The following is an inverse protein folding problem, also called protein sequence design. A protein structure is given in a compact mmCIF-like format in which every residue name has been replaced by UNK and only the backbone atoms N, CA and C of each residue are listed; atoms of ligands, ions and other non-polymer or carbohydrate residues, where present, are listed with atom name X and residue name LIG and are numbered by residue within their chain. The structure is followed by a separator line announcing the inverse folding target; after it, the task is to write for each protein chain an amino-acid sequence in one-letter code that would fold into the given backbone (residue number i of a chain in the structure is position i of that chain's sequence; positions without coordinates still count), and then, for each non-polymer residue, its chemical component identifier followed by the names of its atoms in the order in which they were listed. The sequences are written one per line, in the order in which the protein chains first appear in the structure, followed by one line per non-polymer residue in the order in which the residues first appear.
data_IF_819505142298
#
_entry.id   IF_819505142298
#
_cell.length_a   1.000
_cell.length_b   1.000
_cell.length_c   1.000
_cell.angle_alpha   90.00
_cell.angle_beta   90.00
_cell.angle_gamma   90.00
#
_symmetry.space_group_name_H-M   'P 1'
#
loop_
_entity.id
_entity.type
_entity.pdbx_description
1 polymer ?
#
# COMPACT_ATOMS: atom_id res chain seq x y z
N UNK A 1 24.68 -21.77 -8.66
CA UNK A 1 23.46 -21.18 -8.56
C UNK A 1 21.65 -21.91 -9.07
N UNK A 2 21.10 -22.62 -8.58
CA UNK A 2 19.94 -23.50 -9.69
C UNK A 2 19.65 -22.80 -10.60
N UNK A 3 19.89 -23.73 -11.56
CA UNK A 3 19.41 -23.46 -13.07
C UNK A 3 17.44 -23.28 -13.26
N UNK A 4 16.88 -23.48 -12.30
CA UNK A 4 15.40 -23.23 -12.34
C UNK A 4 15.44 -21.79 -12.18
N UNK A 5 16.12 -21.46 -10.94
CA UNK A 5 16.25 -20.11 -10.79
C UNK A 5 16.47 -18.97 -11.68
N UNK A 6 17.80 -19.03 -12.22
CA UNK A 6 18.34 -18.81 -13.47
C UNK A 6 17.24 -18.40 -14.21
N UNK A 7 16.63 -19.56 -14.77
CA UNK A 7 15.22 -19.40 -15.91
C UNK A 7 14.42 -18.40 -14.91
N UNK A 8 13.77 -18.54 -14.03
CA UNK A 8 12.90 -17.78 -13.36
C UNK A 8 13.36 -16.22 -13.86
N UNK A 9 14.31 -15.70 -13.47
CA UNK A 9 15.33 -14.58 -13.13
C UNK A 9 15.04 -13.77 -14.60
N UNK A 10 15.07 -14.45 -15.18
CA UNK A 10 15.55 -14.55 -16.98
C UNK A 10 14.23 -14.02 -17.67
N UNK A 11 13.02 -14.20 -16.82
CA UNK A 11 11.49 -14.14 -17.53
C UNK A 11 11.27 -12.60 -17.07
N UNK A 12 11.02 -12.19 -18.81
CA UNK A 12 10.27 -10.47 -18.83
C UNK A 12 8.83 -10.59 -18.75
N UNK A 13 8.69 -9.37 -18.39
CA UNK A 13 6.92 -9.18 -18.40
C UNK A 13 6.88 -7.82 -19.18
N UNK A 14 5.78 -7.37 -19.44
CA UNK A 14 5.17 -5.84 -19.83
C UNK A 14 5.21 -5.32 -18.32
N UNK A 15 5.73 -3.74 -18.56
CA UNK A 15 5.79 -2.94 -17.33
C UNK A 15 4.84 -2.09 -17.33
N UNK A 16 3.82 -2.62 -17.93
CA UNK A 16 2.62 -1.50 -18.03
C UNK A 16 1.78 -1.88 -16.89
N UNK A 17 1.73 -3.26 -15.94
CA UNK A 17 0.76 -3.10 -14.62
C UNK A 17 2.00 -2.64 -13.27
N UNK A 18 3.12 -2.56 -13.40
CA UNK A 18 4.05 -2.10 -12.44
C UNK A 18 3.66 -0.41 -12.89
N UNK A 19 3.77 0.32 -13.89
CA UNK A 19 3.38 1.53 -13.97
C UNK A 19 2.11 2.28 -13.24
N UNK A 20 1.19 1.28 -13.75
CA UNK A 20 -0.38 1.45 -13.33
C UNK A 20 -0.32 1.15 -11.70
N UNK A 21 0.31 0.79 -11.03
CA UNK A 21 0.61 0.43 -9.52
C UNK A 21 1.48 1.63 -9.41
N UNK A 22 2.35 1.85 -9.91
CA UNK A 22 3.31 3.14 -9.65
C UNK A 22 2.74 4.36 -9.29
N UNK A 23 1.66 4.38 -10.37
CA UNK A 23 0.42 5.98 -10.67
C UNK A 23 -0.71 5.84 -8.79
N UNK A 24 -1.49 4.42 -8.78
CA UNK A 24 -2.29 4.33 -8.42
C UNK A 24 -1.34 4.65 -6.95
N UNK A 25 -0.37 4.18 -6.79
CA UNK A 25 0.05 4.40 -4.87
C UNK A 25 0.52 5.80 -5.05
N UNK A 26 1.15 6.41 -6.03
CA UNK A 26 1.90 7.78 -5.73
C UNK A 26 0.25 8.90 -5.42
N UNK A 27 -0.82 8.34 -6.49
CA UNK A 27 -1.76 9.45 -6.33
C UNK A 27 -2.52 9.44 -5.05
N UNK A 28 -2.73 8.03 -4.48
CA UNK A 28 -3.92 7.78 -3.55
C UNK A 28 -2.68 8.23 -1.89
N UNK A 29 -1.10 8.31 -2.71
CA UNK A 29 -1.01 8.62 -1.09
C UNK A 29 -0.74 10.19 -0.80
N UNK A 30 -0.58 10.75 -2.23
CA UNK A 30 -0.75 12.35 -2.36
C UNK A 30 -1.99 12.58 -1.56
N UNK A 31 -3.02 11.96 -2.14
CA UNK A 31 -4.80 12.38 -1.24
C UNK A 31 -4.76 12.44 0.16
N UNK A 32 -3.74 11.24 0.35
CA UNK A 32 -4.03 10.85 2.12
C UNK A 32 -3.44 12.24 3.16
N UNK A 33 -2.35 11.92 2.02
CA UNK A 33 -1.05 13.33 2.98
C UNK A 33 -1.79 14.73 3.17
N UNK A 34 -2.49 15.04 1.78
CA UNK A 34 -3.41 16.32 1.56
C UNK A 34 -4.59 16.02 2.37
N UNK A 35 -5.66 14.99 2.91
CA UNK A 35 -6.38 14.76 3.37
C UNK A 35 -6.20 15.30 5.17
N UNK A 36 -5.12 14.35 5.32
CA UNK A 36 -4.83 14.10 6.42
C UNK A 36 -3.72 16.18 6.94
N UNK A 37 -3.73 16.48 6.00
CA UNK A 37 -2.99 17.86 6.31
C UNK A 37 -4.46 18.96 6.33
N UNK A 38 -5.62 18.56 5.76
CA UNK A 38 -6.80 19.47 5.55
C UNK A 38 -7.59 18.85 6.64
N UNK A 39 -7.42 18.08 7.46
CA UNK A 39 -8.28 17.72 8.52
C UNK A 39 -7.52 18.21 10.15
N UNK A 40 -6.69 18.75 9.70
CA UNK A 40 -5.48 19.49 11.07
C UNK A 40 -4.98 18.69 11.36
N UNK A 41 -4.73 17.26 11.26
CA UNK A 41 -4.14 16.03 12.37
C UNK A 41 -2.68 16.48 12.60
N UNK A 42 -2.10 17.05 11.09
CA UNK A 42 -0.98 17.42 11.90
C UNK A 42 -0.69 18.11 13.09
N UNK A 43 -1.51 19.05 12.94
CA UNK A 43 -1.14 19.92 14.14
C UNK A 43 -2.00 19.32 15.53
N UNK A 44 -2.97 18.96 15.41
CA UNK A 44 -3.58 18.17 16.63
C UNK A 44 -3.06 16.67 17.34
N UNK A 45 -2.20 15.99 15.75
CA UNK A 45 -1.34 14.70 16.66
C UNK A 45 0.16 14.86 16.57
N UNK A 46 1.00 16.05 16.49
CA UNK A 46 2.32 16.04 16.10
C UNK A 46 2.74 17.42 17.01
N UNK A 47 2.02 18.62 16.85
CA UNK A 47 2.34 19.69 16.91
C UNK A 47 1.81 20.32 18.67
N UNK A 48 0.15 20.13 19.04
CA UNK A 48 -0.18 20.34 20.06
C UNK A 48 0.20 19.22 21.48
N UNK A 49 0.34 17.72 21.11
CA UNK A 49 0.62 17.19 22.29
C UNK A 49 1.98 17.33 22.69
N UNK A 50 2.16 17.16 23.95
CA UNK A 50 3.67 17.49 24.73
C UNK A 50 4.42 16.36 25.06
N UNK A 51 3.73 15.00 24.64
CA UNK A 51 4.52 13.81 24.87
C UNK A 51 3.95 12.81 23.88
N UNK A 52 5.18 12.32 23.01
CA UNK A 52 4.55 11.05 22.11
C UNK A 52 5.21 10.17 22.79
N UNK A 53 4.57 8.90 22.52
CA UNK A 53 5.34 7.22 22.57
C UNK A 53 6.13 7.36 21.39
N UNK A 54 6.98 7.05 21.74
CA UNK A 54 8.06 6.64 20.78
C UNK A 54 8.52 4.74 21.24
N UNK A 55 8.85 4.30 19.80
CA UNK A 55 8.84 3.12 19.37
C UNK A 55 10.12 2.68 19.94
N UNK A 56 10.35 1.40 20.57
CA UNK A 56 11.65 0.58 21.35
C UNK A 56 12.50 0.77 20.16
N UNK A 57 13.75 1.80 20.70
CA UNK A 57 15.12 1.55 19.51
C UNK A 57 14.72 3.01 18.70
N UNK A 58 13.64 3.92 18.91
CA UNK A 58 13.89 4.80 17.73
C UNK A 58 13.56 6.17 18.95
N UNK A 59 13.67 6.52 20.03
CA UNK A 59 13.20 7.50 20.65
C UNK A 59 13.72 8.43 20.21
N UNK A 60 14.75 8.70 19.76
CA UNK A 60 15.45 9.68 18.63
C UNK A 60 14.29 10.33 17.34
N UNK A 61 13.52 9.65 17.12
CA UNK A 61 12.42 10.13 16.32
C UNK A 61 11.36 10.94 17.19
N UNK A 62 11.30 12.28 16.98
CA UNK A 62 10.30 12.80 17.56
C UNK A 62 9.42 14.09 16.41
N UNK A 63 8.37 14.51 16.99
CA UNK A 63 8.01 15.45 16.43
C UNK A 63 8.99 16.80 16.02
N UNK A 64 9.06 17.39 14.86
CA UNK A 64 10.29 18.49 14.73
C UNK A 64 9.57 20.09 15.25
N UNK A 65 8.15 20.21 15.75
CA UNK A 65 7.60 21.58 16.26
C UNK A 65 6.72 21.36 14.68
N UNK A 66 7.24 22.75 14.32
CA UNK A 66 6.85 23.49 13.43
C UNK A 66 7.62 23.20 11.64
N UNK A 67 8.70 22.12 11.67
CA UNK A 67 9.05 21.47 10.45
C UNK A 67 8.30 20.33 10.37
N UNK A 68 8.19 20.07 11.37
CA UNK A 68 6.81 18.58 11.16
C UNK A 68 5.94 18.96 9.69
N UNK A 69 5.47 20.18 9.68
CA UNK A 69 4.72 20.56 8.09
C UNK A 69 5.91 20.51 6.99
N UNK A 70 6.83 20.77 6.83
CA UNK A 70 7.78 20.72 5.94
C UNK A 70 8.11 19.52 5.92
N UNK A 71 8.39 18.52 6.95
CA UNK A 71 8.12 17.05 6.82
C UNK A 71 6.97 16.50 5.58
N UNK A 72 5.89 16.58 5.84
CA UNK A 72 4.47 16.27 5.21
C UNK A 72 4.29 16.50 4.09
N UNK A 73 5.21 18.35 3.76
CA UNK A 73 5.10 18.74 2.64
C UNK A 73 6.07 17.92 1.41
N UNK A 74 6.98 17.25 1.96
CA UNK A 74 8.51 16.85 1.08
C UNK A 74 7.88 15.52 1.28
N UNK A 75 6.94 14.40 2.04
CA UNK A 75 6.49 13.88 1.54
C UNK A 75 5.41 13.64 0.69
N UNK A 76 4.90 14.66 0.37
CA UNK A 76 3.30 15.23 -0.31
C UNK A 76 4.16 14.78 -1.90
N UNK A 77 5.19 16.11 -1.82
CA UNK A 77 5.90 15.98 -3.45
C UNK A 77 6.54 14.96 -3.31
N UNK A 78 6.96 14.34 -2.71
CA UNK A 78 8.03 12.69 -2.66
C UNK A 78 6.49 12.01 -3.37
N UNK A 79 5.15 11.84 -3.13
CA UNK A 79 4.51 11.00 -3.70
C UNK A 79 3.32 11.42 -4.48
N UNK A 80 3.74 12.65 -5.16
CA UNK A 80 3.52 13.34 -6.41
C UNK A 80 4.70 12.77 -7.52
N UNK A 81 5.42 13.06 -7.19
CA UNK A 81 6.92 12.46 -8.14
C UNK A 81 6.95 11.16 -8.65
N UNK A 82 6.46 10.03 -7.45
CA UNK A 82 6.31 8.56 -7.95
C UNK A 82 5.10 8.48 -8.52
N UNK A 83 4.14 9.44 -8.49
CA UNK A 83 3.02 8.82 -9.48
C UNK A 83 2.98 9.72 -10.67
N UNK A 84 3.99 10.64 -10.99
CA UNK A 84 4.55 11.15 -12.65
C UNK A 84 5.79 10.40 -13.35
N UNK A 85 6.09 9.57 -11.98
CA UNK A 85 7.37 9.17 -12.40
C UNK A 85 8.97 10.11 -12.94
N UNK A 86 8.94 10.99 -11.86
CA UNK A 86 10.13 12.42 -12.33
C UNK A 86 10.85 11.97 -10.94
N UNK A 87 12.14 11.75 -11.12
CA UNK A 87 13.35 11.48 -10.65
C UNK A 87 13.14 9.58 -9.90
N UNK A 88 12.17 9.16 -10.37
CA UNK A 88 11.47 7.93 -9.66
C UNK A 88 12.33 7.43 -8.38
N UNK A 89 13.74 6.87 -8.22
CA UNK A 89 14.26 6.46 -7.58
C UNK A 89 14.43 7.07 -6.33
N UNK A 90 14.88 8.93 -6.73
CA UNK A 90 15.08 9.33 -5.71
C UNK A 90 13.85 9.99 -5.13
N UNK A 91 12.58 9.78 -4.96
CA UNK A 91 11.27 9.99 -5.11
C UNK A 91 11.02 9.06 -4.03
N UNK A 92 10.63 7.78 -4.24
CA UNK A 92 10.25 7.00 -3.59
C UNK A 92 11.69 6.47 -2.20
N UNK A 93 12.59 7.05 -2.56
CA UNK A 93 13.77 6.84 -1.44
C UNK A 93 13.30 8.23 0.12
N UNK A 94 13.15 9.41 -0.82
CA UNK A 94 12.41 10.19 -0.12
C UNK A 94 11.17 10.17 0.32
N UNK A 95 10.24 9.40 -0.29
CA UNK A 95 9.12 9.24 0.31
C UNK A 95 9.25 8.00 1.33
N UNK A 96 10.11 7.04 1.24
CA UNK A 96 9.86 6.03 2.37
C UNK A 96 10.69 6.41 3.44
N UNK A 97 11.70 7.25 3.29
CA UNK A 97 12.20 8.16 4.64
C UNK A 97 11.28 9.02 5.29
N UNK A 98 10.67 9.75 4.88
CA UNK A 98 9.62 10.84 5.26
C UNK A 98 8.73 10.08 5.98
N UNK A 99 8.19 9.61 4.82
CA UNK A 99 6.29 8.75 5.83
C UNK A 99 7.12 7.83 6.83
N UNK A 100 8.09 6.92 6.78
CA UNK A 100 8.43 6.22 7.61
C UNK A 100 8.94 6.75 9.23
N UNK A 101 9.46 8.19 8.96
CA UNK A 101 9.85 8.83 9.92
C UNK A 101 8.25 9.58 10.27
N UNK A 102 7.29 10.19 9.96
CA UNK A 102 6.05 10.41 10.34
C UNK A 102 5.56 9.44 11.37
N UNK A 103 5.10 8.30 10.23
CA UNK A 103 4.85 6.94 11.31
C UNK A 103 5.94 6.87 12.87
N UNK A 104 7.17 6.69 12.94
CA UNK A 104 7.63 6.49 14.18
C UNK A 104 7.66 7.64 15.10
N UNK A 105 7.22 8.94 14.98
CA UNK A 105 7.02 10.41 15.45
C UNK A 105 6.50 9.45 16.96
N UNK A 106 5.26 9.13 16.66
CA UNK A 106 4.43 8.59 17.85
C UNK A 106 3.41 7.49 17.78
N UNK A 107 3.48 6.46 18.30
CA UNK A 107 3.10 4.82 18.60
C UNK A 107 1.59 5.08 18.77
N UNK A 108 0.48 6.68 18.85
CA UNK A 108 -0.55 6.33 19.31
C UNK A 108 -1.44 6.65 17.96
N UNK A 109 -0.31 6.78 17.06
CA UNK A 109 -0.90 6.98 15.40
C UNK A 109 -0.99 5.72 14.72
N UNK A 110 -0.42 4.76 15.27
CA UNK A 110 -0.08 3.44 14.52
C UNK A 110 -1.47 3.12 13.69
N UNK A 111 -0.96 2.40 12.61
CA UNK A 111 -1.86 1.94 12.01
C UNK A 111 -1.36 0.82 11.26
N UNK A 112 -2.07 -0.45 11.07
CA UNK A 112 -1.25 -1.58 10.23
C UNK A 112 -0.80 -1.71 9.04
N UNK A 113 -1.68 -0.50 8.33
CA UNK A 113 -1.98 -0.27 7.19
C UNK A 113 -0.51 0.70 6.22
N UNK A 114 -0.35 1.65 7.61
CA UNK A 114 0.73 3.08 7.42
C UNK A 114 2.33 1.71 7.46
N UNK A 115 1.73 0.97 8.57
CA UNK A 115 2.93 0.35 8.34
C UNK A 115 3.55 -0.87 7.14
N UNK A 116 2.82 -0.80 6.91
CA UNK A 116 2.50 -1.71 5.01
C UNK A 116 2.87 -1.03 4.28
N UNK A 117 2.23 0.64 4.03
CA UNK A 117 2.85 1.27 3.34
C UNK A 117 4.55 1.58 3.65
N UNK A 118 5.13 1.57 4.59
CA UNK A 118 6.71 1.60 4.96
C UNK A 118 7.29 0.71 4.58
N UNK A 119 6.61 -0.43 4.51
CA UNK A 119 7.58 -2.20 3.58
C UNK A 119 7.38 -1.54 2.38
N UNK A 120 5.77 -1.28 1.93
CA UNK A 120 5.80 -1.38 0.33
C UNK A 120 6.62 -0.47 -0.56
N UNK A 121 6.67 0.90 -0.32
CA UNK A 121 7.93 1.94 -0.44
C UNK A 121 9.36 1.21 -0.29
N UNK A 122 9.68 0.87 0.86
CA UNK A 122 11.02 0.26 0.64
C UNK A 122 11.43 -0.39 0.04
N UNK A 123 9.97 -1.81 -0.05
CA UNK A 123 10.38 -3.03 -1.75
C UNK A 123 10.73 -1.74 -2.74
N UNK A 124 9.12 -0.85 -2.97
CA UNK A 124 9.40 0.21 -4.43
C UNK A 124 10.80 0.52 -4.50
N UNK A 125 11.38 0.70 -3.94
CA UNK A 125 12.95 1.02 -4.20
C UNK A 125 13.95 0.49 -4.67
N UNK A 126 13.80 -0.87 -5.03
CA UNK A 126 14.97 -1.67 -5.83
C UNK A 126 14.16 -2.32 -6.92
N UNK A 127 12.27 -1.59 -7.01
CA UNK A 127 11.65 -2.20 -8.38
C UNK A 127 11.58 -0.87 -9.41
N UNK A 128 11.94 -1.26 -11.17
CA UNK A 128 12.01 -0.85 -11.76
C UNK A 128 11.02 0.05 -12.81
N UNK A 129 10.03 0.59 -11.95
CA UNK A 129 8.62 1.20 -12.24
C UNK A 129 8.78 2.41 -12.99
N UNK A 130 9.69 2.81 -13.28
CA UNK A 130 10.34 4.33 -13.92
C UNK A 130 10.27 3.50 -15.55
N UNK A 131 10.47 2.76 -15.66
CA UNK A 131 10.59 2.16 -17.22
C UNK A 131 9.31 1.85 -18.20
N UNK A 132 8.24 2.68 -17.99
CA UNK A 132 6.80 2.96 -18.72
C UNK A 132 6.00 4.02 -17.66
N UNK A 133 5.43 5.17 -18.58
CA UNK A 133 4.50 6.14 -18.47
C UNK A 133 5.49 7.26 -17.05
N UNK A 134 6.62 7.15 -17.23
CA UNK A 134 7.19 8.09 -16.91
C UNK A 134 8.10 9.30 -17.05
N UNK A 135 8.19 10.41 -16.69
CA UNK A 135 8.53 11.82 -17.14
C UNK A 135 10.37 11.40 -17.12
N UNK A 136 10.77 10.25 -16.19
CA UNK A 136 12.35 9.97 -16.70
C UNK A 136 12.54 9.16 -17.60
N UNK A 137 11.43 8.45 -18.32
CA UNK A 137 11.58 7.53 -19.52
C UNK A 137 11.81 8.73 -20.61
N UNK A 138 12.58 8.81 -21.51
CA UNK A 138 12.92 9.82 -22.55
C UNK A 138 12.07 8.75 -23.34
N UNK A 139 11.01 9.55 -24.22
CA UNK A 139 9.90 8.76 -25.35
C UNK A 139 10.89 8.82 -26.65
N UNK A 140 12.47 8.85 -26.75
CA UNK A 140 12.88 9.24 -27.85
C UNK A 140 13.96 8.13 -28.13
N UNK A 141 14.00 6.80 -27.62
CA UNK A 141 15.01 5.87 -28.32
C UNK A 141 14.65 4.42 -28.79
N UNK A 142 13.47 4.15 -29.08
CA UNK A 142 12.97 3.07 -30.02
C UNK A 142 11.73 3.49 -30.49
N UNK A 143 12.25 3.86 -31.93
CA UNK A 143 11.14 4.29 -32.70
C UNK A 143 10.36 2.87 -33.35
N UNK A 144 11.05 1.61 -32.78
CA UNK A 144 9.91 0.25 -32.59
C UNK A 144 9.73 0.37 -31.37
N UNK A 145 7.96 0.04 -31.87
CA UNK A 145 6.96 0.29 -30.76
C UNK A 145 6.70 -1.44 -29.70
N UNK A 146 7.93 -1.50 -29.26
CA UNK A 146 8.16 -2.69 -28.33
C UNK A 146 7.85 -2.08 -26.88
N UNK A 147 6.80 -2.81 -26.64
CA UNK A 147 5.92 -2.27 -25.23
C UNK A 147 7.43 -2.75 -24.16
N UNK A 148 7.86 -1.68 -23.09
CA UNK A 148 8.91 -1.66 -22.38
C UNK A 148 8.88 -3.03 -21.43
N UNK A 149 9.58 -3.61 -21.18
CA UNK A 149 9.68 -4.68 -20.17
C UNK A 149 10.43 -5.14 -19.25
N UNK A 150 10.43 -5.64 -18.33
CA UNK A 150 10.68 -5.49 -16.96
C UNK A 150 10.91 -7.04 -16.25
N UNK A 151 11.43 -7.26 -15.43
CA UNK A 151 12.03 -8.70 -14.86
C UNK A 151 10.74 -9.14 -14.07
N UNK A 152 10.06 -10.34 -14.26
CA UNK A 152 9.02 -10.43 -13.88
C UNK A 152 8.83 -10.72 -12.09
N UNK A 153 10.16 -11.14 -11.81
CA UNK A 153 10.18 -10.78 -10.36
C UNK A 153 9.91 -9.55 -9.21
N UNK A 154 9.42 -8.42 -10.32
CA UNK A 154 9.69 -7.26 -9.54
C UNK A 154 7.98 -6.65 -9.73
N UNK A 155 7.42 -7.68 -10.87
CA UNK A 155 5.33 -7.49 -10.12
C UNK A 155 5.43 -8.47 -8.78
N UNK A 156 6.41 -10.12 -8.98
CA UNK A 156 5.44 -11.40 -8.03
C UNK A 156 6.28 -10.66 -7.00
N UNK A 157 7.15 -9.80 -6.31
CA UNK A 157 7.82 -9.22 -5.15
C UNK A 157 6.21 -8.45 -4.69
N UNK A 158 5.56 -7.81 -5.66
CA UNK A 158 4.85 -6.99 -4.94
C UNK A 158 3.05 -7.70 -4.10
N UNK A 159 3.21 -8.62 -5.35
CA UNK A 159 2.18 -9.85 -5.25
C UNK A 159 2.84 -10.62 -4.10
N UNK A 160 3.68 -10.75 -3.67
CA UNK A 160 4.11 -11.86 -2.86
C UNK A 160 3.59 -10.88 -1.50
N UNK A 161 4.32 -9.98 -1.61
CA UNK A 161 3.87 -8.78 -0.27
C UNK A 161 3.28 -8.63 0.57
N UNK A 162 1.10 -8.21 -0.58
CA UNK A 162 0.05 -8.77 -0.65
C UNK A 162 -0.36 -9.63 -0.12
N UNK A 163 0.27 -11.05 -0.80
CA UNK A 163 -0.15 -12.07 -0.20
C UNK A 163 0.29 -12.59 1.40
N UNK A 164 1.22 -12.04 1.88
CA UNK A 164 1.65 -11.85 3.27
C UNK A 164 0.65 -11.47 3.88
N UNK A 165 0.25 -9.89 3.61
CA UNK A 165 -1.17 -9.36 4.49
C UNK A 165 -1.76 -9.80 3.94
N UNK A 166 -2.75 -10.12 3.62
CA UNK A 166 -3.89 -10.69 2.96
C UNK A 166 -3.87 -12.10 3.91
N UNK A 167 -3.06 -12.85 3.92
CA UNK A 167 -3.13 -14.55 4.37
C UNK A 167 -3.68 -14.17 5.47
N UNK A 168 -2.16 -13.24 6.21
CA UNK A 168 -2.14 -13.45 8.05
C UNK A 168 -3.46 -12.33 8.47
N UNK A 169 -4.20 -11.38 7.61
CA UNK A 169 -5.74 -10.97 7.89
C UNK A 169 -6.33 -12.08 8.22
N UNK A 170 -6.02 -13.43 6.88
CA UNK A 170 -7.68 -14.29 7.24
C UNK A 170 -7.10 -15.16 8.63
N UNK A 171 -5.43 -14.94 9.07
CA UNK A 171 -5.36 -16.32 9.78
C UNK A 171 -5.92 -15.33 10.98
N UNK A 172 -5.66 -13.65 10.98
CA UNK A 172 -6.01 -13.12 12.24
C UNK A 172 -7.72 -13.38 12.50
N UNK A 173 -8.45 -13.31 11.43
CA UNK A 173 -10.01 -13.53 11.76
C UNK A 173 -10.50 -15.02 11.78
N UNK A 174 -9.15 -16.12 11.69
CA UNK A 174 -9.70 -17.73 12.28
C UNK A 174 -9.71 -17.47 14.06
N UNK A 175 -11.36 -16.85 14.47
CA UNK A 175 -11.11 -17.09 16.00
C UNK A 175 -13.15 -17.16 16.28
N UNK A 176 -13.23 -17.03 17.27
CA UNK A 176 -14.95 -17.49 17.64
C UNK A 176 -15.33 -16.19 17.82
N UNK A 177 -14.85 -14.82 18.16
CA UNK A 177 -15.01 -13.51 17.99
C UNK A 177 -15.49 -13.16 16.58
N UNK A 178 -14.87 -13.60 16.02
CA UNK A 178 -14.94 -12.98 14.50
C UNK A 178 -15.98 -13.77 13.78
N UNK A 179 -15.74 -15.16 13.58
CA UNK A 179 -16.12 -16.18 12.79
C UNK A 179 -17.94 -16.20 13.30
N UNK A 180 -17.92 -16.69 14.70
CA UNK A 180 -19.13 -17.52 15.14
C UNK A 180 -20.12 -15.78 16.36
N UNK A 181 -19.56 -14.90 16.40
CA UNK A 181 -19.92 -13.88 17.05
C UNK A 181 -20.28 -12.71 16.11
N UNK A 182 -19.26 -12.99 14.71
CA UNK A 182 -18.87 -11.30 14.04
C UNK A 182 -18.84 -10.24 14.75
N UNK A 183 -18.30 -10.39 15.87
CA UNK A 183 -18.60 -9.11 17.03
C UNK A 183 -17.90 -7.58 16.26
N UNK A 184 -16.78 -7.89 15.22
CA UNK A 184 -16.09 -6.51 14.98
C UNK A 184 -17.02 -5.93 13.90
N UNK A 185 -17.91 -6.63 12.71
CA UNK A 185 -18.76 -6.56 12.04
C UNK A 185 -19.93 -5.62 12.89
N UNK A 186 -21.05 -6.85 13.50
CA UNK A 186 -21.50 -6.44 14.87
C UNK A 186 -21.49 -4.47 15.30
N UNK A 187 -20.19 -4.24 15.34
CA UNK A 187 -19.56 -3.14 16.27
C UNK A 187 -19.71 -2.19 14.85
N UNK A 188 -18.97 -2.47 13.94
CA UNK A 188 -18.77 -1.10 12.73
C UNK A 188 -19.91 -1.16 11.73
N UNK A 189 -20.38 -2.06 11.31
CA UNK A 189 -21.38 -1.96 10.30
C UNK A 189 -22.57 -0.44 10.61
N UNK A 190 -22.74 -0.99 11.87
CA UNK A 190 -24.11 -0.09 12.14
C UNK A 190 -23.84 1.62 12.28
N UNK A 191 -22.43 1.53 12.27
CA UNK A 191 -21.94 3.02 12.25
C UNK A 191 -21.60 3.86 11.13
N UNK A 192 -22.25 3.00 10.11
CA UNK A 192 -22.18 3.55 8.80
C UNK A 192 -23.63 3.37 8.14
N UNK A 193 -24.28 3.86 8.89
CA UNK A 193 -26.12 3.68 8.26
C UNK A 193 -26.39 5.22 7.30
N UNK A 194 -25.27 6.26 7.19
CA UNK A 194 -25.83 7.16 5.99
C UNK A 194 -25.34 7.13 4.96
N UNK A 195 -25.13 5.74 4.71
CA UNK A 195 -25.26 4.99 3.41
C UNK A 195 -26.51 5.29 2.43
N UNK A 196 -27.28 5.70 1.62
CA UNK A 196 -28.66 5.56 0.94
C UNK A 196 -28.67 4.33 -0.08
N UNK A 197 -29.90 4.05 0.42
CA UNK A 197 -30.59 2.40 0.08
C UNK A 197 -29.45 1.50 1.13
N UNK A 198 -28.39 1.02 1.58
CA UNK A 198 -27.57 0.44 1.92
C UNK A 198 -27.56 0.25 3.48
N UNK A 199 -28.11 1.19 4.04
CA UNK A 199 -28.14 1.42 5.36
C UNK A 199 -28.71 0.34 6.19
N UNK A 200 -30.22 -0.01 5.67
CA UNK A 200 -30.75 -0.85 6.40
C UNK A 200 -30.54 -2.80 6.54
N UNK A 201 -29.41 -2.58 5.57
CA UNK A 201 -29.00 -4.43 4.84
C UNK A 201 -27.98 -4.43 6.31
N UNK A 202 -27.25 -2.84 5.98
CA UNK A 202 -25.58 -3.15 7.34
C UNK A 202 -26.34 -3.22 8.33
N UNK A 203 -27.56 -3.04 8.79
CA UNK A 203 -28.03 -3.50 10.57
C UNK A 203 -28.30 -4.97 10.90
N UNK A 204 -28.44 -5.48 9.20
CA UNK A 204 -28.81 -7.00 9.65
C UNK A 204 -28.11 -8.00 10.03
N UNK A 205 -28.04 -8.68 11.19
CA UNK A 205 -27.10 -9.46 11.59
C UNK A 205 -26.78 -10.83 10.43
N UNK A 206 -27.44 -11.61 9.92
CA UNK A 206 -26.99 -12.33 8.77
C UNK A 206 -26.22 -11.58 8.35
N UNK A 207 -26.13 -10.21 7.54
CA UNK A 207 -25.34 -9.33 6.73
C UNK A 207 -24.10 -9.40 7.53
N UNK A 208 -23.51 -9.38 9.01
CA UNK A 208 -22.72 -9.65 9.80
C UNK A 208 -21.76 -10.73 9.53
N UNK A 209 -22.34 -11.88 9.77
CA UNK A 209 -21.77 -13.16 9.74
C UNK A 209 -21.45 -13.01 8.25
N UNK A 210 -22.28 -13.15 7.13
CA UNK A 210 -21.89 -13.14 6.13
C UNK A 210 -20.46 -12.20 5.76
N UNK A 211 -20.72 -11.13 5.92
CA UNK A 211 -19.07 -10.18 5.76
C UNK A 211 -17.94 -10.92 6.59
N UNK A 212 -18.19 -11.72 7.57
CA UNK A 212 -17.34 -12.08 8.32
C UNK A 212 -16.53 -13.16 7.78
N UNK A 213 -17.39 -14.18 7.11
CA UNK A 213 -17.06 -15.59 6.92
C UNK A 213 -16.41 -15.21 5.09
N UNK A 214 -16.92 -14.45 4.70
CA UNK A 214 -16.55 -13.91 3.15
C UNK A 214 -15.25 -13.13 3.15
N UNK A 215 -15.09 -12.49 4.37
CA UNK A 215 -13.87 -11.86 4.51
C UNK A 215 -12.84 -12.77 4.86
N UNK A 216 -13.10 -13.25 5.82
CA UNK A 216 -12.20 -14.27 6.07
C UNK A 216 -11.58 -15.02 5.04
N UNK A 217 -12.57 -15.94 4.12
CA UNK A 217 -12.59 -16.90 3.00
C UNK A 217 -11.35 -15.91 1.61
N UNK A 218 -11.75 -14.73 1.56
CA UNK A 218 -11.53 -13.31 0.35
C UNK A 218 -10.17 -13.50 1.00
N UNK A 219 -9.38 -13.12 2.03
CA UNK A 219 -8.59 -13.15 2.69
C UNK A 219 -7.44 -14.03 2.35
N UNK A 220 -7.70 -15.25 2.87
CA UNK A 220 -7.09 -16.82 2.52
C UNK A 220 -6.83 -17.34 1.40
N UNK A 221 -8.07 -17.06 0.39
CA UNK A 221 -7.75 -17.32 -1.07
C UNK A 221 -7.22 -16.27 -1.78
N UNK A 222 -6.91 -14.93 -1.69
CA UNK A 222 -6.54 -13.82 -2.64
C UNK A 222 -5.35 -14.28 -2.77
N UNK A 223 -4.40 -14.92 -2.08
CA UNK A 223 -2.82 -15.07 -2.41
C UNK A 223 -2.80 -15.86 -3.31
N UNK A 224 -3.67 -17.32 -3.34
CA UNK A 224 -3.84 -18.38 -4.02
C UNK A 224 -3.58 -17.40 -5.77
N UNK A 225 -4.98 -16.97 -5.54
CA UNK A 225 -5.94 -16.47 -6.75
C UNK A 225 -4.66 -15.24 -7.19
N UNK A 226 -4.04 -14.84 -6.83
CA UNK A 226 -2.69 -13.53 -7.37
C UNK A 226 -2.09 -14.08 -8.05
N UNK A 227 -1.46 -15.12 -7.49
CA UNK A 227 -0.23 -16.14 -8.04
C UNK A 227 -0.99 -16.88 -8.87
N UNK A 228 -2.18 -17.71 -9.16
CA UNK A 228 -2.78 -18.48 -9.99
C UNK A 228 -2.68 -17.41 -11.20
N UNK A 229 -2.05 -18.17 -12.25
CA UNK A 229 -1.34 -17.70 -13.69
C UNK A 229 -2.51 -18.39 -14.56
N UNK A 230 -3.49 -18.04 -15.09
CA UNK A 230 -4.39 -18.57 -15.79
C UNK A 230 -3.24 -18.80 -16.93
N UNK A 231 -3.02 -20.45 -17.29
CA UNK A 231 -2.11 -20.58 -18.05
C UNK A 231 -3.23 -20.68 -19.73
N UNK A 232 -3.59 -19.74 -20.47
CA UNK A 232 -4.67 -19.31 -21.52
C UNK A 232 -4.44 -18.01 -22.02
N UNK A 233 -3.92 -18.42 -23.51
CA UNK A 233 -3.87 -17.33 -24.79
C UNK A 233 -2.66 -16.31 -24.85
N UNK A 234 -1.51 -16.31 -25.21
CA UNK A 234 -0.67 -15.35 -25.99
C UNK A 234 0.28 -16.24 -27.30
N UNK A 235 -0.66 -16.86 -27.80
CA UNK A 235 -0.13 -17.27 -28.94
C UNK A 235 -1.64 -16.66 -30.18
N UNK A 236 -1.51 -15.79 -30.28
CA UNK A 236 -2.40 -15.27 -31.30
C UNK A 236 -1.39 -14.27 -32.35
#
# INVERSE_FOLDING_TARGET
MNKTIQSYLDKSASAAPLAVFRIGFGLMMLYSIIRFAAHGWINSFYITPQFHFSYYGFDWVKPLGSFTYLLFTICGIAAFFIAIGFKYRLSIILFFLSFTYIELMDKTTYLNHYYFISLLSFLMIFLPANRHFSIDYPKATDHTLKTPTIPQWSIDSIKLLLSIVYFYAGLAKINSDWLLKAMPLKIWLPSKYDLPFLGNLMQQEWVHYAFSWTGMLYDLLIPFLLIYKKRGSGHL
#
